data_IF_902361434102
#
_entry.id   IF_902361434102
#
_cell.length_a   1.000
_cell.length_b   1.000
_cell.length_c   1.000
_cell.angle_alpha   90.00
_cell.angle_beta   90.00
_cell.angle_gamma   90.00
#
_symmetry.space_group_name_H-M   'P 1'
#
loop_
_entity.id
_entity.type
_entity.pdbx_description
1 polymer ?
#
# COMPACT_ATOMS: atom_id res chain seq x y z
N UNK A 1 -20.02 5.88 6.52
CA UNK A 1 -18.98 4.53 5.75
C UNK A 1 -17.90 3.65 7.15
N UNK A 2 -18.47 2.59 7.01
CA UNK A 2 -17.71 1.87 7.80
C UNK A 2 -16.77 1.16 7.58
N UNK A 3 -15.19 2.18 7.97
CA UNK A 3 -13.95 1.67 7.88
C UNK A 3 -14.18 0.26 8.29
N UNK A 4 -13.06 -0.51 7.05
CA UNK A 4 -13.35 -2.00 7.27
C UNK A 4 -11.85 -2.62 7.18
N UNK A 5 -11.49 -3.90 7.02
CA UNK A 5 -10.14 -3.67 6.50
C UNK A 5 -9.34 -2.95 4.63
N UNK A 6 -8.47 -2.73 5.11
CA UNK A 6 -7.69 -1.81 3.53
C UNK A 6 -7.60 -3.24 2.56
N UNK A 7 -8.13 -2.71 1.48
CA UNK A 7 -7.44 -3.52 0.26
C UNK A 7 -6.65 -2.93 -0.54
N UNK A 8 -5.60 -3.29 -1.39
CA UNK A 8 -4.44 -2.92 -2.36
C UNK A 8 -4.90 -3.24 -3.77
N UNK A 9 -5.22 -2.14 -4.35
CA UNK A 9 -5.16 -2.24 -6.19
C UNK A 9 -3.51 -2.13 -6.27
N UNK A 10 -2.76 -3.15 -6.46
CA UNK A 10 -1.27 -3.20 -6.70
C UNK A 10 -1.14 -2.58 -8.07
N UNK A 11 -2.14 -3.12 -8.84
CA UNK A 11 -1.81 -2.04 -10.55
C UNK A 11 -1.86 -0.78 -9.95
N UNK A 12 -2.29 -0.27 -9.21
CA UNK A 12 -2.61 1.73 -8.94
C UNK A 12 -1.73 1.88 -8.53
N UNK A 13 -0.64 0.97 -6.95
CA UNK A 13 0.18 1.47 -6.74
C UNK A 13 1.58 1.94 -7.35
N UNK A 14 1.95 2.87 -7.24
CA UNK A 14 3.22 3.41 -8.03
C UNK A 14 4.54 3.30 -6.84
N UNK A 15 4.29 3.09 -5.63
CA UNK A 15 5.50 2.99 -4.62
C UNK A 15 5.47 4.22 -4.11
N UNK A 16 4.66 5.43 -4.31
CA UNK A 16 5.29 6.76 -3.71
C UNK A 16 5.33 7.38 -2.41
N UNK A 17 4.95 5.99 -1.70
CA UNK A 17 5.37 6.15 -0.28
C UNK A 17 4.59 7.14 0.57
N UNK A 18 3.67 8.02 -0.21
CA UNK A 18 2.51 8.91 0.94
C UNK A 18 2.05 8.65 1.92
N UNK A 19 0.64 6.99 1.23
CA UNK A 19 0.40 6.50 2.38
C UNK A 19 1.02 6.25 3.50
N UNK A 20 2.19 5.52 3.25
CA UNK A 20 3.29 5.34 4.77
C UNK A 20 3.91 6.65 4.88
N UNK A 21 4.16 7.58 4.75
CA UNK A 21 4.21 8.40 5.58
C UNK A 21 3.19 9.34 6.37
N UNK A 22 2.20 9.80 5.65
CA UNK A 22 0.91 10.30 5.98
C UNK A 22 0.41 9.41 7.40
N UNK A 23 0.44 8.07 7.44
CA UNK A 23 0.29 7.02 8.78
C UNK A 23 0.65 7.70 9.74
N UNK A 24 -0.31 7.98 10.97
CA UNK A 24 -0.22 8.45 12.08
C UNK A 24 0.26 7.89 13.10
N UNK A 25 -0.03 6.43 12.98
CA UNK A 25 1.25 5.50 13.51
C UNK A 25 1.66 4.55 12.98
N UNK A 26 2.15 5.03 11.92
CA UNK A 26 3.60 4.36 11.12
C UNK A 26 3.05 2.78 10.94
N UNK A 27 1.79 2.48 10.51
CA UNK A 27 1.50 1.01 10.75
C UNK A 27 1.56 -0.04 9.43
N UNK A 28 1.72 1.11 8.09
CA UNK A 28 2.07 0.62 6.82
C UNK A 28 3.88 0.76 6.36
N UNK A 29 4.10 -0.51 5.70
CA UNK A 29 5.55 -0.61 5.58
C UNK A 29 5.46 -1.02 4.12
N UNK A 30 6.12 -0.22 2.88
CA UNK A 30 6.49 -0.38 1.76
C UNK A 30 8.02 -0.51 1.02
N UNK A 31 8.01 -1.55 0.73
CA UNK A 31 9.46 -2.10 -0.26
C UNK A 31 9.41 -1.93 -1.51
N UNK A 32 10.50 -1.32 -2.77
CA UNK A 32 10.02 -0.99 -3.93
C UNK A 32 11.68 -0.86 -4.17
N UNK A 33 11.98 -1.65 -5.43
CA UNK A 33 13.36 -1.23 -6.04
C UNK A 33 12.40 0.03 -7.67
N UNK A 34 13.83 0.32 -8.63
CA UNK A 34 13.71 0.68 -9.31
C UNK A 34 13.83 0.12 -10.76
N UNK A 35 13.26 0.17 -11.94
CA UNK A 35 13.66 -0.43 -12.89
C UNK A 35 13.24 0.86 -14.12
N UNK A 36 14.61 0.48 -15.09
CA UNK A 36 14.10 1.37 -16.09
C UNK A 36 13.16 1.04 -17.60
N UNK A 37 12.60 2.26 -17.49
CA UNK A 37 10.96 1.99 -18.32
C UNK A 37 11.84 1.80 -19.92
N UNK A 38 11.09 0.90 -20.37
CA UNK A 38 11.68 -0.33 -21.75
C UNK A 38 10.68 0.70 -22.75
N UNK A 39 11.08 0.46 -23.82
CA UNK A 39 10.54 1.06 -25.07
C UNK A 39 10.36 2.88 -25.39
N UNK A 40 11.15 3.70 -24.87
CA UNK A 40 11.80 4.88 -24.59
C UNK A 40 12.16 5.85 -26.34
N UNK A 41 11.18 6.42 -26.79
CA UNK A 41 11.63 6.59 -27.81
C UNK A 41 13.09 7.30 -28.13
N UNK A 42 13.30 7.16 -29.40
CA UNK A 42 15.29 7.14 -30.00
C UNK A 42 15.51 8.82 -29.69
N UNK A 43 16.66 8.57 -29.08
CA UNK A 43 16.75 9.81 -28.18
C UNK A 43 16.20 10.84 -27.06
N UNK A 44 15.20 9.83 -26.05
CA UNK A 44 14.36 10.09 -24.71
C UNK A 44 16.08 9.97 -23.92
N UNK A 45 15.90 10.62 -23.07
CA UNK A 45 16.69 10.17 -21.65
C UNK A 45 16.32 8.88 -20.87
N UNK A 46 17.13 8.70 -20.39
CA UNK A 46 16.99 7.00 -19.55
C UNK A 46 16.14 7.52 -18.06
N UNK A 47 14.91 7.09 -18.13
CA UNK A 47 14.48 7.08 -16.93
C UNK A 47 13.88 5.92 -16.11
N UNK A 48 13.56 5.61 -15.05
CA UNK A 48 13.53 5.01 -14.08
C UNK A 48 11.86 5.00 -13.46
N UNK A 49 11.20 4.07 -12.83
CA UNK A 49 10.17 3.74 -12.32
C UNK A 49 10.16 2.82 -11.20
N UNK A 50 9.06 3.31 -10.34
CA UNK A 50 9.62 2.44 -8.70
C UNK A 50 8.43 1.32 -9.54
N UNK A 51 8.87 -0.29 -8.25
CA UNK A 51 8.30 -1.05 -8.92
C UNK A 51 7.85 -1.90 -7.08
N UNK A 52 6.56 -2.03 -6.84
CA UNK A 52 6.41 -2.57 -5.61
C UNK A 52 6.87 -3.61 -5.30
N UNK A 53 7.61 -4.13 -4.34
CA UNK A 53 8.41 -5.25 -4.05
C UNK A 53 7.27 -6.06 -2.76
N UNK A 54 7.02 -5.38 -1.78
CA UNK A 54 6.34 -5.18 -0.49
C UNK A 54 5.45 -4.12 -0.10
N UNK A 55 4.14 -4.61 -0.03
CA UNK A 55 3.02 -4.11 0.73
C UNK A 55 2.63 -4.19 2.03
N UNK A 56 2.81 -3.97 3.40
CA UNK A 56 1.87 -5.02 4.75
C UNK A 56 1.63 -3.48 5.48
N UNK A 57 0.85 -4.21 6.02
CA UNK A 57 -0.23 -3.39 6.96
C UNK A 57 -0.69 -3.71 8.53
N UNK A 58 -0.04 -3.27 9.77
CA UNK A 58 0.16 -3.92 10.73
C UNK A 58 -1.21 -3.24 11.51
N UNK A 59 -2.04 -4.35 11.40
CA UNK A 59 -3.44 -3.66 12.32
C UNK A 59 -3.41 -3.67 14.07
N UNK A 60 -2.35 -4.34 13.93
CA UNK A 60 -2.16 -4.17 16.12
C UNK A 60 -1.85 -2.23 16.17
N UNK A 61 -1.14 -2.00 15.24
CA UNK A 61 -1.16 -0.80 15.04
C UNK A 61 -2.03 0.50 14.52
N UNK A 62 -2.74 0.32 13.11
CA UNK A 62 -3.91 0.79 12.68
C UNK A 62 -4.95 1.43 13.12
N UNK A 63 -5.31 2.96 13.39
CA UNK A 63 -6.19 3.19 14.04
C UNK A 63 -7.57 3.52 13.58
N UNK A 64 -7.71 3.13 12.12
CA UNK A 64 -8.84 2.85 10.95
C UNK A 64 -8.99 4.47 10.93
N UNK A 65 -8.03 5.23 10.62
CA UNK A 65 -8.30 6.69 10.27
C UNK A 65 -8.64 6.80 8.54
N UNK A 66 -8.24 6.45 8.01
CA UNK A 66 -8.83 6.64 6.56
C UNK A 66 -7.95 7.50 5.44
N UNK A 67 -6.72 8.08 6.29
CA UNK A 67 -5.88 9.20 5.47
C UNK A 67 -4.77 7.93 4.90
N UNK A 68 -4.75 7.42 4.91
CA UNK A 68 -3.87 6.59 3.55
C UNK A 68 -4.71 6.10 2.46
N UNK A 69 -6.22 6.02 2.73
CA UNK A 69 -7.33 5.68 1.52
C UNK A 69 -7.28 7.53 0.77
N UNK A 70 -7.56 8.47 1.27
CA UNK A 70 -8.00 9.42 1.53
C UNK A 70 -7.39 10.12 0.44
N UNK A 71 -5.54 9.86 0.65
CA UNK A 71 -4.42 10.79 0.29
C UNK A 71 -3.67 9.98 -0.26
N UNK A 72 -3.74 8.85 -0.82
CA UNK A 72 -3.53 7.99 -2.09
C UNK A 72 -3.71 8.59 -3.12
N UNK A 73 -2.71 9.41 -4.24
CA UNK A 73 -3.20 10.18 -5.44
C UNK A 73 -3.69 9.23 -6.58
N UNK A 74 -3.19 7.64 -5.91
CA UNK A 74 -3.85 7.20 -7.65
C UNK A 74 -4.81 5.12 -7.05
N UNK A 75 -5.48 6.49 -5.93
CA UNK A 75 -6.55 5.59 -5.86
C UNK A 75 -5.82 3.95 -5.98
N UNK A 76 -5.14 3.28 -4.84
CA UNK A 76 -4.09 2.20 -4.80
C UNK A 76 -4.98 1.54 -3.76
N UNK A 77 -5.54 2.45 -2.58
CA UNK A 77 -6.16 1.57 -1.47
C UNK A 77 -7.06 2.22 -0.94
N UNK A 78 -8.31 1.34 -0.92
CA UNK A 78 -9.93 0.98 -0.13
C UNK A 78 -10.19 0.35 0.90
N UNK A 79 -11.46 1.02 1.35
CA UNK A 79 -12.00 0.37 2.25
C UNK A 79 -12.72 -1.27 1.99
N UNK A 80 -11.98 -2.48 2.28
CA UNK A 80 -12.89 -3.66 2.07
C UNK A 80 -14.56 -3.99 2.73
N UNK A 81 -14.94 -4.34 2.33
CA UNK A 81 -16.31 -4.56 2.72
C UNK A 81 -16.41 -5.40 4.11
N UNK A 82 -14.98 -6.35 4.08
CA UNK A 82 -15.21 -7.06 5.27
C UNK A 82 -14.57 -7.08 6.60
N UNK A 83 -14.24 -7.11 7.65
CA UNK A 83 -12.98 -6.80 8.62
C UNK A 83 -12.18 -7.09 8.41
N UNK A 84 -10.80 -6.99 9.33
CA UNK A 84 -10.06 -7.40 9.80
C UNK A 84 -9.81 -8.71 10.57
N UNK A 85 -9.35 -9.73 9.42
CA UNK A 85 -10.33 -11.21 10.42
C UNK A 85 -9.28 -11.37 12.17
N UNK A 86 -10.01 -11.81 13.10
CA UNK A 86 -9.48 -11.94 14.26
C UNK A 86 -8.09 -13.13 14.29
N UNK A 87 -7.45 -13.39 15.10
CA UNK A 87 -5.81 -13.72 15.58
C UNK A 87 -5.96 -13.95 17.19
N UNK A 88 -5.27 -15.14 17.14
CA UNK A 88 -4.94 -15.27 18.99
C UNK A 88 -3.17 -14.51 18.24
N UNK A 89 -2.07 -14.43 17.53
CA UNK A 89 -1.03 -13.84 17.89
C UNK A 89 -0.73 -12.32 17.00
N UNK A 90 0.16 -11.11 17.32
CA UNK A 90 0.35 -10.04 16.84
C UNK A 90 0.66 -10.58 15.66
N UNK A 91 1.69 -11.52 15.24
CA UNK A 91 1.75 -11.88 13.75
C UNK A 91 0.76 -11.89 13.43
N UNK A 92 -0.44 -12.51 13.34
CA UNK A 92 -1.09 -12.87 12.49
C UNK A 92 -1.94 -11.27 12.34
N UNK A 93 -1.82 -10.32 12.88
CA UNK A 93 -2.24 -9.14 12.55
C UNK A 93 -1.43 -8.12 11.62
N UNK A 94 -0.65 -8.66 11.23
CA UNK A 94 0.31 -8.13 10.06
C UNK A 94 -0.24 -8.69 8.87
N UNK A 95 -0.44 -7.80 8.03
CA UNK A 95 -1.33 -8.45 6.88
C UNK A 95 -0.01 -8.12 5.50
N UNK A 96 0.43 -8.87 4.88
CA UNK A 96 1.11 -8.68 3.62
C UNK A 96 0.09 -8.27 2.37
N UNK A 97 1.07 -8.44 1.45
CA UNK A 97 0.62 -7.76 0.11
C UNK A 97 -0.49 -8.95 -0.37
N UNK A 98 -0.44 -10.38 0.17
CA UNK A 98 -1.25 -11.13 -0.73
C UNK A 98 -2.51 -11.38 0.33
N UNK A 99 -2.49 -10.57 1.61
CA UNK A 99 -3.46 -10.74 2.37
C UNK A 99 -4.52 -9.66 2.22
N UNK A 100 -4.12 -8.20 1.16
CA UNK A 100 -4.45 -6.97 1.10
C UNK A 100 -6.07 -7.01 -0.28
N UNK A 101 -5.85 -8.23 -0.72
CA UNK A 101 -6.36 -8.45 -2.50
C UNK A 101 -7.85 -8.43 -2.45
#
# INVERSE_FOLDING_TARGET
>A
MSHGAIKLIEANCTSCMICARECPSWCIRIDSHTEPIRDLPAGARERTVNVLDRFAIDWSLCMYCGICVEECPFDALEWASDPVPGTTSAAGLRHEIEDLG
#
